data_IF_941090221608
#
_entry.id   IF_941090221608
#
_cell.length_a   1.000
_cell.length_b   1.000
_cell.length_c   1.000
_cell.angle_alpha   90.00
_cell.angle_beta   90.00
_cell.angle_gamma   90.00
#
_symmetry.space_group_name_H-M   'P 1'
#
loop_
_entity.id
_entity.type
_entity.pdbx_description
1 polymer ?
#
# COMPACT_ATOMS: atom_id res chain seq x y z
N UNK A 1 -4.98 3.45 -33.11
CA UNK A 1 -5.54 2.54 -32.99
C UNK A 1 -4.96 1.36 -31.85
N UNK A 2 -4.03 1.54 -31.52
CA UNK A 2 -3.47 1.44 -30.10
C UNK A 2 -4.92 1.38 -28.58
N UNK A 3 -5.26 2.66 -28.92
CA UNK A 3 -6.25 2.81 -27.78
C UNK A 3 -7.23 2.30 -27.70
N UNK A 4 -7.83 1.63 -28.50
CA UNK A 4 -9.15 1.30 -28.41
C UNK A 4 -8.91 -0.59 -28.63
N UNK A 5 -7.85 -1.36 -28.79
CA UNK A 5 -7.46 -2.07 -28.16
C UNK A 5 -7.09 -2.36 -26.57
N UNK A 6 -6.81 -1.37 -26.13
CA UNK A 6 -6.39 -1.02 -24.63
C UNK A 6 -7.69 -1.16 -23.91
N UNK A 7 -8.47 -0.36 -24.79
CA UNK A 7 -9.69 -0.46 -23.85
C UNK A 7 -10.73 -1.74 -23.60
N UNK A 8 -10.37 -2.34 -24.61
CA UNK A 8 -10.94 -4.14 -24.75
C UNK A 8 -10.46 -4.86 -23.94
N UNK A 9 -9.13 -4.94 -24.01
CA UNK A 9 -8.44 -5.71 -23.30
C UNK A 9 -8.54 -5.35 -21.67
N UNK A 10 -8.81 -3.99 -21.30
CA UNK A 10 -9.03 -3.48 -19.99
C UNK A 10 -10.10 -4.04 -19.24
N UNK A 11 -11.16 -3.84 -20.50
CA UNK A 11 -13.10 -4.69 -19.99
C UNK A 11 -12.84 -5.65 -19.80
N UNK A 12 -11.92 -6.65 -20.37
CA UNK A 12 -11.65 -8.21 -20.11
C UNK A 12 -11.19 -8.31 -18.94
N UNK A 13 -10.04 -7.54 -18.27
CA UNK A 13 -9.50 -7.78 -17.77
C UNK A 13 -10.11 -7.59 -16.43
N UNK A 14 -11.14 -6.29 -16.18
CA UNK A 14 -11.46 -5.78 -15.19
C UNK A 14 -12.64 -7.10 -15.05
N UNK A 15 -13.30 -7.70 -15.80
CA UNK A 15 -14.21 -8.34 -15.66
C UNK A 15 -14.14 -9.62 -15.34
N UNK A 16 -13.11 -9.96 -15.97
CA UNK A 16 -12.24 -11.65 -15.62
C UNK A 16 -11.53 -11.13 -13.90
N UNK A 17 -11.16 -10.04 -13.82
CA UNK A 17 -10.56 -10.12 -11.91
C UNK A 17 -12.35 -9.67 -11.06
N UNK A 18 -13.39 -9.22 -11.83
CA UNK A 18 -14.76 -9.32 -11.12
C UNK A 18 -15.61 -10.53 -10.70
N UNK A 19 -15.25 -11.88 -12.04
CA UNK A 19 -16.16 -12.92 -12.34
C UNK A 19 -15.23 -14.06 -10.92
N UNK A 20 -13.88 -13.83 -10.50
CA UNK A 20 -13.18 -14.87 -9.96
C UNK A 20 -12.65 -14.82 -8.31
N UNK A 21 -12.79 -12.86 -8.33
CA UNK A 21 -12.80 -12.59 -6.82
C UNK A 21 -13.75 -12.36 -6.23
N UNK A 22 -13.64 -12.79 -4.58
CA UNK A 22 -14.39 -13.06 -3.74
C UNK A 22 -14.44 -12.20 -2.81
N UNK A 23 -13.74 -11.04 -3.06
CA UNK A 23 -12.98 -10.68 -1.89
C UNK A 23 -14.38 -9.28 -1.61
N UNK A 24 -15.27 -8.76 -2.21
CA UNK A 24 -16.16 -8.53 -1.94
C UNK A 24 -17.36 -8.71 -1.24
N UNK A 25 -17.40 -10.48 -1.61
CA UNK A 25 -18.55 -11.11 -1.11
C UNK A 25 -18.06 -11.68 0.30
N UNK A 26 -16.75 -11.42 0.61
CA UNK A 26 -16.00 -11.89 2.16
C UNK A 26 -15.37 -10.80 3.22
N UNK A 27 -16.47 -9.52 2.82
CA UNK A 27 -16.78 -8.48 3.37
C UNK A 27 -17.37 -8.67 4.69
N UNK A 28 -17.02 -8.59 6.13
CA UNK A 28 -18.04 -8.75 7.09
C UNK A 28 -18.29 -10.14 7.97
N UNK A 29 -16.93 -11.18 7.19
CA UNK A 29 -16.79 -12.59 7.42
C UNK A 29 -15.72 -12.48 8.15
N UNK A 30 -15.53 -13.22 9.29
CA UNK A 30 -14.19 -13.55 9.92
C UNK A 30 -12.93 -14.25 9.02
N UNK A 31 -12.21 -13.77 9.52
CA UNK A 31 -10.74 -14.81 8.98
C UNK A 31 -10.75 -16.00 9.35
N UNK A 32 -10.44 -16.95 8.46
CA UNK A 32 -10.50 -18.67 8.56
C UNK A 32 -9.65 -19.50 7.71
N UNK A 33 -8.67 -18.91 7.03
CA UNK A 33 -7.66 -19.35 6.22
C UNK A 33 -5.79 -19.19 6.71
N UNK A 34 -5.45 -19.60 8.16
CA UNK A 34 -4.58 -19.22 8.62
C UNK A 34 -3.50 -19.55 8.09
N UNK A 35 -3.87 -21.05 7.27
CA UNK A 35 -2.47 -22.11 6.99
C UNK A 35 -2.50 -21.45 5.40
N UNK A 36 -3.01 -20.24 4.95
CA UNK A 36 -2.33 -19.77 3.81
C UNK A 36 -1.00 -18.96 4.30
N UNK A 37 -0.95 -18.60 5.57
CA UNK A 37 0.62 -17.67 5.63
C UNK A 37 1.97 -18.40 5.98
N UNK A 38 1.89 -18.60 4.03
CA UNK A 38 3.10 -19.37 3.60
C UNK A 38 4.08 -18.70 2.99
N UNK A 39 5.80 -18.85 3.12
CA UNK A 39 6.30 -17.90 2.59
C UNK A 39 6.75 -18.34 1.01
N UNK A 40 6.29 -19.32 0.64
CA UNK A 40 6.26 -20.62 -0.86
C UNK A 40 7.98 -20.34 -1.17
N UNK A 41 8.88 -20.08 -0.85
CA UNK A 41 10.29 -20.04 -1.20
C UNK A 41 10.75 -21.32 -2.39
N UNK A 42 10.28 -22.01 -2.39
CA UNK A 42 10.30 -23.19 -3.83
C UNK A 42 8.72 -23.62 -4.13
N UNK A 43 7.73 -23.03 -4.13
CA UNK A 43 6.69 -22.95 -5.09
C UNK A 43 6.74 -22.86 -6.19
N UNK A 44 6.40 -23.85 -6.59
CA UNK A 44 5.89 -24.25 -8.45
C UNK A 44 4.77 -23.56 -9.16
N UNK A 45 3.94 -22.45 -8.16
CA UNK A 45 2.11 -22.53 -8.11
C UNK A 45 2.48 -21.29 -7.60
N UNK A 46 3.27 -20.34 -6.71
CA UNK A 46 3.44 -18.88 -6.20
C UNK A 46 4.53 -18.75 -6.67
N UNK A 47 5.14 -17.48 -7.08
CA UNK A 47 5.61 -16.70 -7.90
C UNK A 47 6.19 -15.41 -6.94
N UNK A 48 5.69 -15.04 -5.63
CA UNK A 48 6.10 -14.58 -4.93
C UNK A 48 4.84 -14.09 -3.62
N UNK A 49 5.32 -13.66 -2.50
CA UNK A 49 4.78 -13.82 -1.39
C UNK A 49 4.84 -12.10 -0.65
N UNK A 50 4.21 -11.97 0.20
CA UNK A 50 4.38 -10.33 0.63
C UNK A 50 3.67 -10.85 2.26
N UNK A 51 4.54 -10.20 2.96
CA UNK A 51 4.33 -9.91 4.79
C UNK A 51 4.70 -8.62 5.13
N UNK A 52 3.81 -7.79 5.68
CA UNK A 52 3.45 -6.30 5.92
C UNK A 52 3.26 -6.14 7.19
N UNK A 53 3.60 -5.85 8.33
CA UNK A 53 3.57 -4.81 9.30
C UNK A 53 3.46 -4.00 9.08
N UNK A 54 2.20 -2.44 9.18
CA UNK A 54 2.34 -1.30 9.60
C UNK A 54 1.26 -0.67 10.68
N UNK A 55 2.36 0.12 11.56
CA UNK A 55 1.77 0.96 12.43
C UNK A 55 1.63 2.43 12.06
N UNK A 56 0.48 2.82 11.88
CA UNK A 56 -0.14 4.20 11.45
C UNK A 56 0.95 5.26 12.25
N UNK A 57 0.51 5.15 13.68
CA UNK A 57 0.82 6.33 14.28
C UNK A 57 1.75 5.76 15.55
N UNK A 58 2.61 6.01 15.42
CA UNK A 58 4.32 5.53 16.85
C UNK A 58 4.33 7.12 17.32
N UNK A 59 4.01 7.37 18.40
CA UNK A 59 5.21 8.19 19.56
C UNK A 59 6.54 9.10 18.49
N UNK A 60 6.69 10.54 18.68
CA UNK A 60 7.35 10.63 18.25
C UNK A 60 9.05 10.47 18.85
N UNK A 61 10.19 9.91 18.29
CA UNK A 61 10.32 10.80 16.94
C UNK A 61 10.03 9.80 15.96
N UNK A 62 9.66 8.64 16.24
CA UNK A 62 8.89 7.19 15.38
C UNK A 62 8.14 7.62 14.34
N UNK A 63 7.12 7.99 14.66
CA UNK A 63 5.41 8.73 13.58
C UNK A 63 4.97 7.29 13.07
N UNK A 64 5.47 6.72 12.30
CA UNK A 64 5.16 5.27 12.00
C UNK A 64 5.93 4.74 11.90
N UNK A 65 5.73 2.84 11.67
CA UNK A 65 6.42 1.88 11.37
C UNK A 65 5.73 0.98 10.48
N UNK A 66 7.17 0.70 9.28
CA UNK A 66 6.66 0.17 8.39
C UNK A 66 7.43 -1.32 8.08
N UNK A 67 7.32 -2.50 7.85
CA UNK A 67 7.63 -3.67 7.08
C UNK A 67 6.96 -3.94 6.40
N UNK A 68 7.34 -3.88 4.91
CA UNK A 68 6.96 -4.40 3.54
C UNK A 68 7.95 -5.28 3.27
N UNK A 69 7.93 -5.82 3.16
CA UNK A 69 8.56 -7.23 2.30
C UNK A 69 7.55 -7.74 1.18
N UNK A 70 8.97 -8.85 -0.04
CA UNK A 70 8.07 -9.27 -1.05
C UNK A 70 9.33 -10.13 -0.60
N UNK A 71 8.71 -11.57 -0.54
CA UNK A 71 9.35 -13.09 -0.86
C UNK A 71 9.59 -13.30 -2.23
N UNK A 72 10.41 -13.22 -3.24
CA UNK A 72 10.32 -13.15 -4.84
C UNK A 72 9.74 -12.02 -5.40
N UNK A 73 10.08 -11.87 -6.66
CA UNK A 73 9.82 -10.29 -7.39
C UNK A 73 8.47 -10.90 -8.18
N UNK A 74 7.39 -9.62 -8.38
CA UNK A 74 6.49 -9.74 -8.91
C UNK A 74 6.22 -9.85 -10.03
N UNK A 75 6.73 -9.54 -10.91
CA UNK A 75 6.55 -9.37 -12.33
C UNK A 75 6.04 -7.87 -12.91
N UNK A 76 6.35 -6.87 -12.10
CA UNK A 76 5.10 -5.83 -11.50
C UNK A 76 5.94 -4.75 -12.09
N UNK A 77 5.68 -3.77 -12.84
CA UNK A 77 6.40 -2.21 -13.12
C UNK A 77 6.84 -1.58 -11.84
N UNK A 78 5.48 -1.24 -10.73
CA UNK A 78 5.50 -0.92 -9.77
C UNK A 78 6.65 -1.60 -8.17
N UNK A 79 6.45 -2.80 -8.22
CA UNK A 79 7.05 -3.65 -7.30
C UNK A 79 8.62 -3.77 -7.62
N UNK A 80 8.49 -4.26 -9.00
CA UNK A 80 10.26 -4.60 -9.56
C UNK A 80 10.91 -3.89 -9.23
N UNK A 81 12.54 -4.25 -8.39
CA UNK A 81 13.67 -3.81 -8.90
C UNK A 81 14.60 -4.25 -9.05
N UNK A 82 14.90 -4.42 -10.17
CA UNK A 82 15.98 -5.32 -11.07
C UNK A 82 17.03 -4.78 -10.79
N UNK A 83 17.65 -3.47 -10.63
CA UNK A 83 18.72 -2.85 -9.85
C UNK A 83 19.27 -3.63 -8.76
N UNK A 84 18.63 -3.90 -7.41
CA UNK A 84 18.00 -4.22 -6.26
C UNK A 84 18.61 -5.63 -6.09
N UNK A 85 18.70 -6.73 -7.01
CA UNK A 85 18.33 -7.96 -6.82
C UNK A 85 19.85 -8.58 -6.20
N UNK A 86 19.79 -9.53 -5.14
CA UNK A 86 20.48 -9.96 -4.12
C UNK A 86 20.70 -11.12 -5.16
N UNK A 87 19.70 -11.75 -5.72
CA UNK A 87 20.07 -13.05 -6.14
C UNK A 87 18.81 -13.11 -7.59
N UNK A 88 18.61 -14.22 -7.92
CA UNK A 88 17.63 -14.36 -9.19
C UNK A 88 15.90 -14.11 -8.91
N UNK A 89 15.15 -13.27 -9.61
CA UNK A 89 13.94 -12.43 -9.27
C UNK A 89 13.06 -13.75 -8.46
N UNK A 90 13.12 -15.14 -8.76
CA UNK A 90 12.39 -16.19 -7.59
C UNK A 90 12.74 -16.21 -6.13
N UNK A 91 14.62 -16.10 -6.22
CA UNK A 91 15.52 -16.00 -5.53
C UNK A 91 16.19 -14.67 -4.42
N UNK A 92 15.29 -13.88 -4.63
CA UNK A 92 15.48 -12.88 -3.85
C UNK A 92 14.36 -12.39 -3.00
N UNK A 93 14.17 -11.84 -1.41
CA UNK A 93 13.30 -11.15 -0.98
C UNK A 93 13.72 -9.37 -0.71
N UNK A 94 12.93 -8.58 -0.94
CA UNK A 94 13.31 -7.58 -0.69
C UNK A 94 12.07 -7.24 1.08
N UNK A 95 12.97 -5.90 1.85
CA UNK A 95 12.38 -5.80 2.84
C UNK A 95 12.31 -3.73 2.86
N UNK A 96 11.52 -3.50 2.99
CA UNK A 96 11.53 -1.65 3.01
C UNK A 96 11.26 -1.96 4.99
N UNK A 97 11.79 -1.23 5.95
CA UNK A 97 11.53 -1.70 7.17
C UNK A 97 11.89 -0.40 8.12
N UNK A 98 11.48 0.40 8.95
CA UNK A 98 11.82 1.45 9.46
C UNK A 98 10.18 2.23 10.04
N UNK A 99 10.98 3.22 10.86
CA UNK A 99 10.12 4.66 11.70
C UNK A 99 10.37 5.83 10.81
N UNK A 100 10.40 6.79 11.08
CA UNK A 100 10.83 8.03 10.22
C UNK A 100 11.97 8.60 11.27
N UNK A 101 12.32 7.93 12.92
CA UNK A 101 13.75 8.07 13.07
C UNK A 101 14.69 7.03 12.59
N UNK A 102 14.52 6.57 11.92
CA UNK A 102 15.80 5.56 11.34
C UNK A 102 15.80 5.92 9.92
N UNK A 103 15.42 6.85 9.32
CA UNK A 103 15.40 7.39 7.66
C UNK A 103 16.84 7.60 7.53
N UNK A 104 17.80 7.39 6.60
CA UNK A 104 17.31 7.48 5.44
C UNK A 104 17.60 5.68 5.29
N UNK A 105 17.83 5.37 6.20
CA UNK A 105 18.08 3.29 6.43
C UNK A 105 16.92 2.71 5.83
N UNK A 106 17.09 1.34 5.54
CA UNK A 106 15.54 0.45 5.62
C UNK A 106 15.52 -0.07 4.10
N UNK A 107 16.41 -0.42 3.01
CA UNK A 107 15.85 -0.73 2.24
C UNK A 107 17.04 -1.74 1.94
N UNK A 108 16.38 -3.24 2.23
CA UNK A 108 17.22 -4.30 1.78
C UNK A 108 16.99 -5.69 1.00
N UNK A 109 17.56 -6.13 -0.20
CA UNK A 109 17.34 -7.18 -0.28
C UNK A 109 18.56 -8.30 -0.24
N UNK A 110 17.99 -9.38 -0.44
CA UNK A 110 18.15 -10.82 0.62
C UNK A 110 18.38 -11.78 -0.80
N UNK A 111 19.23 -12.91 -0.39
CA UNK A 111 19.10 -13.87 -1.07
C UNK A 111 18.83 -15.37 -0.44
N UNK A 112 17.71 -16.33 -0.77
CA UNK A 112 17.35 -17.08 0.04
C UNK A 112 18.42 -17.80 0.01
N UNK A 113 17.83 -18.67 1.26
CA UNK A 113 18.92 -19.46 1.98
C UNK A 113 20.15 -19.05 2.38
N UNK A 114 20.01 -17.77 1.74
CA UNK A 114 21.78 -17.00 2.75
C UNK A 114 21.50 -16.00 3.28
N UNK A 115 20.90 -15.22 3.25
CA UNK A 115 20.67 -13.52 3.84
C UNK A 115 18.94 -13.80 3.90
N UNK A 116 18.34 -14.32 3.23
CA UNK A 116 16.89 -14.70 3.62
C UNK A 116 16.81 -16.18 3.86
N UNK A 117 16.16 -16.39 5.13
CA UNK A 117 15.77 -17.91 5.60
C UNK A 117 14.00 -17.58 6.07
N UNK A 118 13.82 -18.76 5.74
CA UNK A 118 12.00 -18.99 6.14
C UNK A 118 11.92 -20.16 6.39
N UNK A 119 11.04 -20.50 7.59
CA UNK A 119 10.48 -21.51 7.93
C UNK A 119 9.34 -22.31 6.93
N UNK A 120 9.42 -23.17 6.53
CA UNK A 120 8.38 -23.35 5.01
C UNK A 120 7.06 -23.61 5.52
N UNK A 121 6.47 -23.76 7.03
CA UNK A 121 5.48 -23.39 7.44
C UNK A 121 4.85 -22.00 8.05
N UNK A 122 5.80 -20.97 7.68
CA UNK A 122 5.80 -19.55 7.54
C UNK A 122 5.80 -19.08 9.34
N UNK A 123 6.29 -20.15 10.10
CA UNK A 123 6.83 -19.69 11.44
C UNK A 123 7.88 -18.60 11.43
N UNK A 124 8.46 -18.36 11.57
CA UNK A 124 9.68 -17.76 10.79
C UNK A 124 10.09 -16.96 9.49
N UNK A 125 10.49 -16.26 9.66
CA UNK A 125 11.01 -15.12 8.60
C UNK A 125 11.96 -14.21 9.35
N UNK A 126 13.72 -14.51 8.49
CA UNK A 126 14.46 -13.84 8.68
C UNK A 126 15.06 -13.04 7.50
N UNK A 127 15.14 -12.05 7.70
CA UNK A 127 15.61 -10.73 6.57
C UNK A 127 17.28 -10.22 7.28
N UNK A 128 18.35 -11.21 6.92
CA UNK A 128 19.76 -10.80 6.91
C UNK A 128 19.74 -10.67 8.92
N UNK A 129 20.25 -9.88 9.08
CA UNK A 129 20.54 -9.19 10.74
C UNK A 129 19.37 -8.37 10.77
N UNK A 130 18.76 -7.72 10.29
CA UNK A 130 18.35 -6.31 9.63
C UNK A 130 16.73 -6.50 10.74
N UNK A 131 15.66 -8.07 10.74
CA UNK A 131 14.38 -7.88 11.32
C UNK A 131 13.97 -9.89 11.07
N UNK A 132 13.36 -10.01 12.27
CA UNK A 132 13.13 -11.18 11.85
C UNK A 132 11.41 -10.90 12.71
N UNK A 133 10.45 -11.84 12.11
CA UNK A 133 9.11 -12.45 12.48
C UNK A 133 8.85 -13.82 12.55
N UNK A 134 8.44 -13.81 13.42
CA UNK A 134 8.34 -15.50 14.20
C UNK A 134 6.69 -15.44 14.97
N UNK A 135 6.61 -16.81 14.94
CA UNK A 135 5.19 -17.36 15.29
C UNK A 135 4.02 -17.31 14.50
N UNK A 136 3.05 -18.03 14.50
CA UNK A 136 1.78 -18.12 13.89
C UNK A 136 0.34 -17.77 14.18
N UNK A 137 -0.31 -17.45 12.96
CA UNK A 137 -1.97 -16.60 13.67
C UNK A 137 -2.25 -17.43 15.20
N UNK A 138 -2.88 -16.80 16.05
CA UNK A 138 -2.70 -15.52 15.62
C UNK A 138 -1.47 -14.44 16.32
N UNK A 139 -0.55 -15.63 16.98
CA UNK A 139 0.53 -14.50 17.51
C UNK A 139 1.97 -14.72 16.75
N UNK A 140 2.06 -13.30 16.39
CA UNK A 140 3.60 -12.88 15.80
C UNK A 140 4.59 -12.47 17.16
N UNK A 141 5.91 -12.31 16.94
CA UNK A 141 6.84 -11.42 17.32
C UNK A 141 7.55 -11.20 16.48
N UNK A 142 8.08 -9.70 15.98
CA UNK A 142 8.75 -8.76 15.34
C UNK A 142 9.78 -8.02 15.97
N UNK A 143 10.90 -8.53 15.92
CA UNK A 143 12.48 -8.14 16.13
C UNK A 143 12.98 -7.30 15.12
N UNK A 144 13.91 -6.48 15.48
CA UNK A 144 14.56 -5.74 14.05
C UNK A 144 15.62 -5.04 14.72
N UNK A 145 16.70 -4.36 13.90
CA UNK A 145 17.92 -3.35 13.92
C UNK A 145 17.91 -2.86 13.02
N UNK A 146 16.98 -1.51 13.02
CA UNK A 146 16.89 -0.54 12.25
C UNK A 146 17.65 0.68 11.83
N UNK A 147 18.95 0.37 11.86
CA UNK A 147 19.84 1.36 11.90
C UNK A 147 20.73 1.41 13.56
N UNK A 148 20.09 2.77 14.32
CA UNK A 148 20.29 2.43 15.25
C UNK A 148 18.64 2.95 16.77
N UNK A 149 17.83 2.30 15.90
CA UNK A 149 16.49 1.76 15.82
C UNK A 149 16.15 0.62 16.29
N UNK A 150 16.00 -0.21 17.56
CA UNK A 150 15.73 -1.81 17.70
C UNK A 150 13.99 -1.44 18.39
N UNK A 151 13.76 -2.45 17.39
CA UNK A 151 12.00 -2.82 17.30
C UNK A 151 11.70 -4.32 18.25
N UNK A 152 11.10 -3.88 19.07
CA UNK A 152 10.40 -5.41 19.77
C UNK A 152 9.14 -5.30 19.71
N UNK A 153 8.16 -6.40 18.80
CA UNK A 153 6.59 -5.88 19.41
C UNK A 153 6.41 -7.06 19.46
N UNK A 154 5.14 -7.38 19.80
CA UNK A 154 4.04 -8.75 20.45
C UNK A 154 3.02 -8.39 19.28
N UNK A 155 2.56 -9.11 18.21
CA UNK A 155 1.48 -8.82 16.98
C UNK A 155 0.59 -9.79 17.74
N UNK A 156 -0.71 -9.39 17.84
CA UNK A 156 -2.00 -10.41 17.84
C UNK A 156 -2.80 -10.01 16.78
N UNK A 157 -3.26 -10.88 15.73
CA UNK A 157 -3.99 -10.41 14.89
C UNK A 157 -5.28 -10.94 15.42
N UNK A 158 -6.39 -10.05 14.83
CA UNK A 158 -7.71 -10.51 15.06
C UNK A 158 -8.11 -11.12 13.86
N UNK A 159 -9.84 -11.86 14.13
CA UNK A 159 -9.91 -12.52 12.73
C UNK A 159 -10.45 -11.21 11.75
N UNK A 160 -10.63 -10.08 11.96
CA UNK A 160 -11.03 -8.61 10.92
C UNK A 160 -10.19 -8.56 9.77
N UNK A 161 -10.85 -9.10 8.86
CA UNK A 161 -9.82 -9.62 7.61
C UNK A 161 -10.49 -8.53 6.30
N UNK A 162 -9.62 -7.90 6.05
CA UNK A 162 -9.88 -7.24 4.90
C UNK A 162 -8.93 -7.47 3.73
N UNK A 163 -10.39 -8.09 2.87
CA UNK A 163 -9.68 -8.64 0.98
C UNK A 163 -9.03 -7.64 0.38
N UNK A 164 -7.97 -7.52 -0.29
CA UNK A 164 -7.86 -7.03 -1.35
C UNK A 164 -8.06 -7.59 -2.89
N UNK A 165 -7.86 -8.80 -2.65
CA UNK A 165 -8.13 -9.74 -3.67
C UNK A 165 -8.53 -11.15 -3.32
N UNK A 166 -9.38 -12.05 -2.88
CA UNK A 166 -9.62 -13.26 -2.66
C UNK A 166 -9.80 -14.12 -4.15
N UNK A 167 -9.18 -15.02 -4.98
CA UNK A 167 -9.32 -16.25 -5.43
C UNK A 167 -8.28 -16.95 -5.44
N UNK A 168 -8.72 -18.29 -5.93
CA UNK A 168 -7.74 -19.14 -6.21
C UNK A 168 -6.12 -18.88 -6.97
N UNK A 169 -6.01 -17.92 -7.20
CA UNK A 169 -4.66 -17.74 -7.81
C UNK A 169 -4.00 -16.99 -7.53
N UNK A 170 -4.71 -15.62 -6.42
CA UNK A 170 -4.31 -14.27 -5.71
C UNK A 170 -5.28 -13.85 -4.33
N UNK A 171 -3.98 -14.11 -3.37
CA UNK A 171 -4.88 -13.95 -2.16
C UNK A 171 -4.17 -12.56 -1.72
N UNK A 172 -4.49 -11.19 -1.19
CA UNK A 172 -3.92 -10.59 -0.58
C UNK A 172 -5.58 -10.06 0.03
N UNK A 173 -4.97 -9.56 1.51
CA UNK A 173 -5.53 -9.36 2.36
C UNK A 173 -4.86 -8.09 3.89
N UNK A 174 -5.37 -7.63 4.27
CA UNK A 174 -5.13 -7.16 5.86
C UNK A 174 -5.77 -7.35 6.77
N UNK A 175 -5.22 -8.17 7.88
CA UNK A 175 -5.81 -8.80 9.70
C UNK A 175 -5.33 -6.59 10.01
N UNK A 176 -6.71 -6.55 10.98
CA UNK A 176 -6.93 -5.73 12.36
C UNK A 176 -5.86 -6.51 13.25
N UNK A 177 -5.00 -5.67 13.42
CA UNK A 177 -3.67 -6.42 13.92
C UNK A 177 -3.31 -5.78 15.51
N UNK A 178 -3.73 -6.01 17.08
CA UNK A 178 -3.05 -5.15 17.95
C UNK A 178 -1.45 -5.44 18.16
N UNK A 179 -1.04 -4.48 18.53
CA UNK A 179 0.77 -4.40 19.22
C UNK A 179 1.02 -3.84 20.20
N UNK A 180 1.78 -4.47 21.07
CA UNK A 180 2.22 -4.38 22.12
C UNK A 180 3.64 -3.86 22.10
N UNK A 181 5.03 -3.58 22.64
CA UNK A 181 6.06 -3.92 23.12
C UNK A 181 6.71 -2.59 23.22
N UNK A 182 8.41 -2.53 22.56
CA UNK A 182 9.46 -1.32 22.66
C UNK A 182 9.74 -0.90 21.53
N UNK A 183 10.37 0.23 21.55
CA UNK A 183 11.07 0.58 20.52
C UNK A 183 12.74 2.00 21.21
N UNK A 184 13.47 1.44 20.88
CA UNK A 184 14.96 1.80 21.58
C UNK A 184 15.97 2.63 20.38
N UNK A 185 16.11 3.73 20.76
CA UNK A 185 16.31 5.03 20.30
C UNK A 185 16.94 5.65 21.01
N UNK A 186 18.47 5.85 20.84
CA UNK A 186 19.56 6.84 21.27
C UNK A 186 19.86 7.03 22.63
N UNK A 187 19.36 5.04 23.24
CA UNK A 187 19.93 4.57 24.66
C UNK A 187 18.63 5.07 25.63
N UNK A 188 17.38 5.32 24.63
CA UNK A 188 15.63 5.81 25.31
C UNK A 188 15.08 4.56 24.68
N UNK A 189 14.47 3.90 25.59
CA UNK A 189 13.17 3.13 25.61
C UNK A 189 12.03 3.65 25.06
N UNK A 190 11.41 3.44 24.85
CA UNK A 190 9.43 4.02 24.57
C UNK A 190 8.68 2.71 24.42
N UNK A 191 8.02 2.21 25.56
CA UNK A 191 7.17 1.18 25.07
C UNK A 191 5.77 1.78 24.34
N UNK A 192 5.51 1.33 23.63
CA UNK A 192 4.33 1.36 22.37
C UNK A 192 2.85 -0.10 22.26
N UNK A 193 1.75 0.46 22.30
CA UNK A 193 0.79 0.06 22.10
C UNK A 193 -0.57 0.42 20.98
N UNK A 194 -1.02 -0.34 20.58
CA UNK A 194 -2.41 0.12 19.36
C UNK A 194 -2.53 -0.48 18.53
N UNK A 195 -3.34 -0.43 17.27
CA UNK A 195 -3.77 -1.01 16.26
C UNK A 195 -2.77 -0.98 15.13
N UNK A 196 -2.65 -1.67 14.23
CA UNK A 196 -1.42 -1.87 12.98
C UNK A 196 -2.56 -2.84 11.80
N UNK A 197 -1.87 -3.11 11.18
CA UNK A 197 -2.17 -3.86 10.06
C UNK A 197 -1.48 -4.91 9.48
N UNK A 198 -1.27 -6.48 9.59
CA UNK A 198 -0.43 -7.23 9.27
C UNK A 198 -1.23 -7.78 8.09
N UNK A 199 -0.35 -7.79 7.24
CA UNK A 199 -0.46 -7.74 5.40
C UNK A 199 0.00 -9.09 4.66
N UNK A 200 -0.84 -9.96 3.95
CA UNK A 200 -0.11 -11.22 3.36
C UNK A 200 -0.98 -11.27 2.11
N UNK A 201 -0.13 -11.53 1.00
CA UNK A 201 -0.18 -11.48 -0.31
C UNK A 201 0.34 -12.92 -0.53
N UNK A 202 -0.20 -13.23 -1.52
CA UNK A 202 0.21 -14.51 -2.48
C UNK A 202 -0.08 -14.48 -3.82
N UNK A 203 0.88 -14.31 -4.52
CA UNK A 203 0.38 -14.73 -6.00
C UNK A 203 1.49 -15.31 -7.63
N UNK A 204 0.70 -16.02 -8.03
CA UNK A 204 1.89 -16.45 -9.21
C UNK A 204 3.01 -14.97 -9.48
N UNK A 205 4.09 -15.69 -10.34
CA UNK A 205 4.89 -14.39 -11.11
C UNK A 205 5.08 -15.05 -12.50
N UNK A 206 5.67 -14.21 -13.77
CA UNK A 206 6.14 -14.87 -14.58
C UNK A 206 7.48 -15.05 -14.31
N UNK A 207 7.79 -14.83 -13.29
CA UNK A 207 9.16 -15.60 -12.64
C UNK A 207 9.06 -17.44 -12.39
N UNK A 208 8.22 -17.68 -12.58
CA UNK A 208 7.53 -19.15 -12.57
C UNK A 208 8.01 -19.65 -13.43
N UNK A 209 8.31 -18.89 -15.06
CA UNK A 209 8.40 -19.87 -16.06
C UNK A 209 9.80 -19.24 -16.77
N UNK A 210 10.11 -18.41 -16.30
CA UNK A 210 11.73 -17.61 -16.45
C UNK A 210 12.50 -16.96 -15.36
N UNK A 211 13.58 -17.40 -14.63
CA UNK A 211 13.93 -17.06 -13.47
C UNK A 211 14.99 -15.60 -13.91
N UNK A 212 14.75 -14.72 -14.72
CA UNK A 212 15.72 -13.76 -14.85
C UNK A 212 14.92 -12.12 -15.20
N UNK A 213 15.48 -11.11 -14.66
CA UNK A 213 14.94 -10.12 -14.97
C UNK A 213 13.71 -9.80 -16.35
N UNK A 214 12.98 -9.41 -16.50
CA UNK A 214 12.39 -8.85 -17.57
C UNK A 214 12.66 -7.67 -17.51
N UNK A 215 12.55 -7.02 -19.07
CA UNK A 215 12.15 -5.76 -19.93
C UNK A 215 11.27 -5.54 -19.40
N UNK A 216 10.93 -4.03 -19.03
CA UNK A 216 9.67 -3.41 -18.60
C UNK A 216 9.16 -3.43 -19.47
N UNK A 217 8.78 -3.70 -20.70
CA UNK A 217 7.89 -4.17 -21.73
C UNK A 217 7.18 -5.03 -21.94
N UNK A 218 7.64 -6.86 -20.95
CA UNK A 218 6.96 -7.46 -20.62
C UNK A 218 6.54 -7.73 -19.13
N UNK A 219 6.79 -6.64 -18.64
CA UNK A 219 6.09 -6.10 -17.31
C UNK A 219 5.06 -6.40 -16.75
N UNK A 220 4.13 -6.50 -15.61
CA UNK A 220 2.89 -5.95 -15.79
C UNK A 220 2.72 -4.72 -15.20
N UNK A 221 1.48 -3.49 -16.40
CA UNK A 221 1.78 -2.46 -16.25
C UNK A 221 1.32 -1.89 -14.73
N UNK A 222 1.22 -2.36 -13.97
CA UNK A 222 1.23 -1.35 -12.63
C UNK A 222 1.85 -0.62 -13.04
N UNK A 223 1.41 0.50 -12.64
CA UNK A 223 2.29 1.94 -12.75
C UNK A 223 1.74 2.74 -12.14
N UNK A 224 0.84 2.83 -11.16
CA UNK A 224 0.46 3.90 -10.03
C UNK A 224 0.06 2.53 -8.92
N UNK A 225 0.62 3.12 -7.74
CA UNK A 225 0.36 2.63 -6.61
C UNK A 225 0.04 3.21 -5.48
N UNK A 226 -1.07 3.82 -4.58
CA UNK A 226 -1.14 4.34 -3.69
C UNK A 226 -1.58 3.87 -2.17
N UNK A 227 -1.16 3.56 -1.36
CA UNK A 227 -2.07 2.84 -0.10
C UNK A 227 -1.79 3.72 1.59
N UNK A 228 -2.97 3.77 2.43
CA UNK A 228 -2.54 4.52 3.38
C UNK A 228 -3.40 3.69 4.65
N UNK A 229 -3.04 3.84 5.57
CA UNK A 229 -3.15 3.01 6.65
C UNK A 229 -3.69 4.20 7.54
N UNK A 230 -4.93 4.59 8.28
CA UNK A 230 -5.35 5.46 9.51
C UNK A 230 -6.03 4.59 10.18
N UNK A 231 -5.36 4.83 11.57
CA UNK A 231 -6.39 4.52 12.96
C UNK A 231 -7.28 5.53 13.15
N UNK A 232 -8.60 5.85 12.81
CA UNK A 232 -9.28 6.92 13.04
C UNK A 232 -9.55 7.27 14.65
N UNK A 233 -9.54 6.10 15.28
CA UNK A 233 -9.75 5.89 16.54
C UNK A 233 -8.72 4.63 17.56
N UNK A 234 -9.24 4.25 18.75
CA UNK A 234 -7.98 3.18 19.12
C UNK A 234 -8.85 2.39 19.07
N UNK A 235 -10.57 2.24 18.06
CA UNK A 235 -10.55 1.22 17.95
C UNK A 235 -11.17 0.64 16.40
N UNK A 236 -10.88 1.79 15.82
CA UNK A 236 -11.30 1.68 14.46
C UNK A 236 -9.98 1.86 13.20
N UNK A 237 -10.04 1.43 12.37
CA UNK A 237 -8.84 1.26 10.76
C UNK A 237 -9.50 1.48 9.98
N UNK A 238 -8.62 2.19 8.77
CA UNK A 238 -9.40 2.84 7.37
C UNK A 238 -7.95 1.76 6.54
N UNK A 239 -8.49 1.44 5.45
CA UNK A 239 -7.36 0.90 4.38
C UNK A 239 -7.59 1.75 3.50
N UNK A 240 -6.97 2.69 2.97
CA UNK A 240 -7.49 3.23 1.27
C UNK A 240 -6.47 3.47 0.45
N UNK A 241 -6.58 2.71 -0.69
CA UNK A 241 -5.82 2.25 -2.19
C UNK A 241 -6.40 2.97 -2.98
N UNK A 242 -4.62 2.95 -4.11
CA UNK A 242 -5.56 3.22 -5.60
C UNK A 242 -4.94 2.98 -6.33
N UNK A 243 -4.83 2.10 -7.53
CA UNK A 243 -4.25 1.50 -8.53
C UNK A 243 -4.32 2.07 -9.87
N UNK A 244 -3.35 1.86 -10.51
CA UNK A 244 -3.67 2.36 -12.12
C UNK A 244 -2.87 1.35 -12.73
N UNK A 245 -3.28 0.78 -14.05
CA UNK A 245 -2.38 -0.05 -15.30
C UNK A 245 -2.37 0.51 -16.03
N UNK A 246 -1.09 0.95 -16.96
CA UNK A 246 -1.07 1.85 -18.12
C UNK A 246 -1.70 2.78 -18.21
N UNK A 247 -1.30 3.73 -16.96
CA UNK A 247 -2.30 5.21 -17.10
C UNK A 247 -3.61 5.47 -16.69
N UNK A 248 -4.35 3.67 -16.49
CA UNK A 248 -6.00 3.56 -16.21
C UNK A 248 -6.15 3.50 -14.89
N UNK A 249 -6.77 4.12 -13.98
CA UNK A 249 -7.56 3.73 -12.69
C UNK A 249 -7.59 2.89 -13.57
N UNK A 250 -7.81 1.70 -12.17
CA UNK A 250 -7.88 0.54 -11.88
C UNK A 250 -9.24 0.13 -10.77
N UNK A 251 -8.51 0.88 -9.72
CA UNK A 251 -9.20 0.62 -8.56
C UNK A 251 -9.02 1.54 -7.68
N UNK A 252 -9.64 2.41 -6.77
CA UNK A 252 -9.76 3.27 -5.62
C UNK A 252 -10.97 2.47 -4.80
N UNK A 253 -10.08 1.83 -3.40
CA UNK A 253 -10.36 1.63 -2.58
C UNK A 253 -10.93 2.45 -0.53
N UNK A 254 -11.82 1.78 -0.31
CA UNK A 254 -12.04 2.32 1.36
C UNK A 254 -12.34 1.04 2.33
N UNK A 255 -11.34 0.58 2.85
CA UNK A 255 -11.98 -0.86 3.48
C UNK A 255 -12.03 -0.27 5.47
N UNK A 256 -12.93 -0.46 5.66
CA UNK A 256 -12.91 -0.04 7.40
C UNK A 256 -13.38 -1.46 7.54
N UNK A 257 -12.46 -1.42 9.04
CA UNK A 257 -12.83 -2.64 10.30
C UNK A 257 -12.54 -2.04 11.81
N UNK A 258 -13.24 -2.50 12.86
CA UNK A 258 -12.98 -2.35 13.92
C UNK A 258 -12.54 -3.22 14.87
N UNK A 259 -12.53 -3.41 16.26
CA UNK A 259 -12.22 -4.10 17.04
C UNK A 259 -13.86 -4.54 17.38
N UNK A 260 -15.01 -4.29 16.91
CA UNK A 260 -16.03 -4.49 17.28
C UNK A 260 -17.04 -5.29 15.84
N UNK A 261 -16.38 -4.47 14.99
CA UNK A 261 -17.03 -5.04 13.76
C UNK A 261 -16.09 -5.52 12.31
N UNK A 262 -16.47 -6.60 11.43
CA UNK A 262 -16.10 -6.87 10.92
C UNK A 262 -15.87 -5.67 9.52
N UNK A 263 -14.78 -5.93 8.38
CA UNK A 263 -14.60 -5.34 7.06
C UNK A 263 -16.00 -4.59 6.56
N UNK A 264 -15.78 -3.72 6.22
CA UNK A 264 -16.99 -3.01 5.26
C UNK A 264 -15.71 -2.10 4.33
N UNK A 265 -16.63 -2.19 2.72
CA UNK A 265 -16.22 -1.55 1.89
C UNK A 265 -17.02 -0.45 1.19
N UNK A 266 -16.44 0.64 0.76
CA UNK A 266 -17.14 1.31 0.21
C UNK A 266 -17.02 1.59 -1.06
N UNK A 267 -18.05 1.83 -2.02
CA UNK A 267 -18.48 1.62 -3.98
C UNK A 267 -17.65 3.31 -3.84
N UNK A 268 -17.89 4.08 -3.42
CA UNK A 268 -17.98 5.36 -3.51
C UNK A 268 -16.65 6.26 -3.04
N UNK A 269 -15.08 5.98 -3.50
CA UNK A 269 -14.28 6.75 -2.97
C UNK A 269 -13.77 7.35 -4.40
N UNK A 270 -12.76 8.57 -4.05
CA UNK A 270 -12.27 9.26 -4.51
C UNK A 270 -10.95 9.29 -4.20
N UNK A 271 -10.27 9.61 -4.85
CA UNK A 271 -8.29 10.03 -4.32
C UNK A 271 -7.45 11.42 -4.97
N UNK A 272 -6.97 11.91 -4.84
CA UNK A 272 -6.19 13.70 -5.35
C UNK A 272 -5.21 13.53 -4.23
N UNK A 273 -4.06 13.90 -5.72
CA UNK A 273 -2.61 14.49 -5.38
C UNK A 273 -3.24 15.72 -5.16
N UNK A 274 -3.30 16.49 -4.24
CA UNK A 274 -3.40 17.96 -3.92
C UNK A 274 -1.98 18.86 -4.32
N UNK A 275 -1.05 18.64 -4.23
CA UNK A 275 0.03 18.57 -3.99
C UNK A 275 1.22 17.97 -4.60
N UNK A 276 2.19 18.45 -4.76
CA UNK A 276 3.64 18.06 -4.99
C UNK A 276 4.61 18.58 -4.25
N UNK A 277 5.88 17.43 -3.65
CA UNK A 277 7.15 18.34 -3.14
C UNK A 277 7.54 19.09 -4.89
N UNK A 278 8.67 20.17 -4.24
CA UNK A 278 8.99 21.01 -5.14
C UNK A 278 9.76 20.44 -5.96
N UNK A 279 10.66 19.44 -4.93
CA UNK A 279 11.83 18.34 -5.91
C UNK A 279 11.70 16.93 -5.65
N UNK A 280 11.82 16.29 -6.58
CA UNK A 280 11.13 14.49 -6.98
C UNK A 280 12.19 14.37 -5.90
N UNK A 281 12.11 12.93 -5.42
CA UNK A 281 12.61 12.11 -4.18
C UNK A 281 13.82 11.35 -5.03
N UNK A 282 14.90 11.31 -5.16
CA UNK A 282 15.81 10.75 -5.61
C UNK A 282 15.65 8.64 -5.29
N UNK A 283 16.05 8.21 -6.07
CA UNK A 283 16.03 6.30 -6.19
C UNK A 283 17.26 6.35 -5.69
N UNK A 284 18.22 5.46 -5.28
CA UNK A 284 19.20 4.69 -5.55
C UNK A 284 19.76 4.32 -7.08
N UNK A 285 18.89 4.43 -7.76
CA UNK A 285 19.17 4.05 -9.26
C UNK A 285 19.04 5.43 -10.21
N UNK A 286 18.93 6.24 -9.99
CA UNK A 286 18.97 7.78 -10.46
C UNK A 286 17.84 7.87 -11.29
N UNK A 287 16.82 7.10 -10.73
CA UNK A 287 15.26 7.37 -11.54
C UNK A 287 14.26 8.11 -10.33
N UNK A 288 14.58 9.62 -10.38
CA UNK A 288 13.90 10.66 -9.36
C UNK A 288 12.22 10.17 -9.85
N UNK A 289 11.56 10.62 -8.55
CA UNK A 289 10.42 10.37 -8.53
C UNK A 289 9.50 11.68 -8.13
N UNK A 290 7.79 11.93 -8.33
CA UNK A 290 7.42 13.01 -8.08
C UNK A 290 6.53 12.16 -6.91
N UNK A 291 6.84 13.18 -5.84
CA UNK A 291 6.06 12.12 -4.47
C UNK A 291 4.91 13.69 -3.87
N UNK A 292 4.18 13.06 -3.60
CA UNK A 292 2.77 14.13 -2.91
C UNK A 292 3.35 14.52 -1.68
N UNK A 293 3.14 16.38 -1.25
CA UNK A 293 3.80 16.63 -0.27
C UNK A 293 2.04 16.64 0.62
N UNK A 294 0.77 16.77 -0.58
CA UNK A 294 -0.56 16.76 0.23
C UNK A 294 -1.66 16.15 -0.71
N UNK A 295 -2.61 15.28 0.04
CA UNK A 295 -3.13 14.19 -1.05
C UNK A 295 -5.15 14.33 0.07
N UNK A 296 -5.83 13.57 -0.38
CA UNK A 296 -7.04 13.89 -0.17
C UNK A 296 -7.84 12.51 -0.52
N UNK A 297 -8.37 11.58 0.62
CA UNK A 297 -9.54 10.52 -0.08
C UNK A 297 -10.69 11.18 0.78
N UNK A 298 -12.19 11.24 -0.16
CA UNK A 298 -13.30 11.22 -0.17
C UNK A 298 -13.72 10.00 -0.38
N UNK A 299 -14.85 9.57 0.81
CA UNK A 299 -15.37 8.03 0.83
C UNK A 299 -16.67 8.47 1.01
N UNK A 300 -17.75 8.14 0.39
CA UNK A 300 -19.12 8.24 0.45
C UNK A 300 -19.94 7.34 1.01
N UNK A 301 -20.73 7.69 1.82
CA UNK A 301 -21.69 6.56 2.70
C UNK A 301 -22.75 6.22 1.88
N UNK A 302 -23.65 5.09 2.06
CA UNK A 302 -24.20 4.51 1.10
C UNK A 302 -25.71 5.61 1.09
N UNK A 303 -25.81 6.92 1.95
CA UNK A 303 -26.59 8.00 1.91
C UNK A 303 -25.92 9.49 0.89
N UNK A 304 -25.32 8.83 0.18
CA UNK A 304 -24.20 10.00 -0.39
C UNK A 304 -23.72 11.01 0.15
N UNK A 305 -23.87 11.05 1.44
CA UNK A 305 -22.99 11.85 2.58
C UNK A 305 -21.50 11.48 2.41
N UNK A 306 -20.58 12.36 2.62
CA UNK A 306 -19.33 11.83 3.39
C UNK A 306 -19.28 10.93 4.45
N UNK A 307 -18.89 9.87 4.09
CA UNK A 307 -18.40 9.31 5.61
C UNK A 307 -16.94 9.44 6.21
N UNK A 308 -16.05 9.36 5.25
CA UNK A 308 -14.75 9.88 5.22
C UNK A 308 -14.49 11.07 4.30
N UNK A 309 -14.18 11.86 4.60
CA UNK A 309 -13.22 13.57 4.02
C UNK A 309 -11.25 13.58 4.70
N UNK A 310 -10.86 13.24 3.90
CA UNK A 310 -9.92 12.99 4.98
C UNK A 310 -8.62 13.70 3.72
N UNK A 311 -7.88 14.57 4.74
CA UNK A 311 -6.79 15.34 3.93
C UNK A 311 -5.52 15.49 4.86
N UNK A 312 -4.37 14.82 3.50
CA UNK A 312 -3.01 13.85 4.66
C UNK A 312 -2.06 15.37 3.93
N UNK A 313 -1.40 15.69 4.86
CA UNK A 313 0.06 16.01 4.87
C UNK A 313 1.09 15.56 5.34
N UNK A 314 2.26 14.92 4.40
CA UNK A 314 3.39 14.35 4.08
C UNK A 314 4.65 15.09 4.58
N UNK A 315 4.40 14.91 5.91
CA UNK A 315 5.18 15.62 7.04
C UNK A 315 6.70 14.57 7.50
N UNK A 316 7.09 14.03 6.81
CA UNK A 316 8.04 12.83 6.85
C UNK A 316 8.74 12.24 5.74
N UNK A 317 10.12 12.11 6.00
CA UNK A 317 10.94 11.65 4.80
C UNK A 317 9.98 10.47 4.13
N UNK A 318 10.54 10.90 3.11
CA UNK A 318 9.98 9.50 2.06
C UNK A 318 11.69 8.32 1.81
N UNK A 319 10.45 7.41 2.37
CA UNK A 319 12.21 6.21 2.56
C UNK A 319 11.99 4.97 1.54
N UNK A 320 13.08 5.39 0.39
CA UNK A 320 12.84 4.06 -0.69
C UNK A 320 13.08 2.82 0.17
N UNK A 321 12.34 2.17 -1.12
CA UNK A 321 11.97 0.09 -0.65
C UNK A 321 10.74 -0.22 -0.89
N UNK A 322 9.70 0.32 -1.68
CA UNK A 322 8.50 0.20 -1.97
C UNK A 322 8.42 -0.33 -3.41
N UNK A 323 9.34 -1.35 -3.48
CA UNK A 323 9.60 -1.96 -4.90
C UNK A 323 10.19 -1.01 -5.72
N UNK A 324 9.95 0.36 -6.68
CA UNK A 324 10.37 1.29 -7.34
C UNK A 324 9.75 2.58 -6.57
N UNK A 325 9.28 2.81 -5.12
CA UNK A 325 8.81 3.88 -4.69
C UNK A 325 9.14 3.77 -3.03
N UNK A 326 8.26 4.57 -2.64
CA UNK A 326 8.41 4.92 -0.76
C UNK A 326 7.45 4.77 -0.05
N UNK A 327 7.49 4.73 1.27
CA UNK A 327 7.04 4.44 2.46
C UNK A 327 6.96 6.07 3.12
N UNK A 328 6.29 6.64 3.74
CA UNK A 328 6.27 7.37 4.55
C UNK A 328 5.33 7.38 5.94
N UNK A 329 5.39 8.19 6.82
CA UNK A 329 4.25 9.11 7.56
C UNK A 329 3.55 10.59 7.17
N UNK A 330 2.51 10.15 7.83
CA UNK A 330 1.66 11.97 7.69
C UNK A 330 0.92 12.12 8.41
N UNK A 331 0.77 13.61 8.91
CA UNK A 331 -0.39 14.32 9.53
C UNK A 331 -1.84 14.42 8.33
N UNK A 332 -2.91 14.17 10.03
CA UNK A 332 -4.07 14.60 8.83
C UNK A 332 -5.15 15.18 9.45
N UNK A 333 -6.11 15.94 8.95
CA UNK A 333 -7.36 16.34 9.30
C UNK A 333 -8.74 15.83 8.08
N UNK A 334 -9.65 15.31 9.27
CA UNK A 334 -10.65 14.59 8.25
C UNK A 334 -12.05 15.31 9.34
N UNK A 335 -13.08 14.85 8.63
CA UNK A 335 -14.51 14.53 8.58
C UNK A 335 -14.75 13.57 8.90
N UNK A 336 -15.16 12.69 9.59
CA UNK A 336 -15.08 11.26 9.90
C UNK A 336 -16.99 11.08 10.95
N UNK A 337 -17.79 10.45 9.88
CA UNK A 337 -19.12 10.95 10.33
C UNK A 337 -19.43 11.94 10.94
N UNK A 338 -19.15 13.10 10.54
CA UNK A 338 -19.74 14.29 10.38
C UNK A 338 -18.97 14.90 11.95
N UNK A 339 -17.76 14.41 12.38
CA UNK A 339 -16.74 14.86 13.19
C UNK A 339 -15.78 14.73 13.09
N UNK A 340 -15.07 15.84 13.28
CA UNK A 340 -13.87 16.52 12.68
C UNK A 340 -12.88 15.92 13.91
N UNK A 341 -11.91 14.88 12.91
CA UNK A 341 -10.49 14.20 14.00
C UNK A 341 -9.33 14.61 13.38
N UNK A 342 -8.61 14.81 14.26
CA UNK A 342 -6.78 14.82 13.21
C UNK A 342 -6.29 13.64 14.37
N UNK A 343 -4.91 13.06 13.33
CA UNK A 343 -3.88 11.97 14.12
C UNK A 343 -2.65 12.11 13.01
N UNK A 344 -2.16 11.07 12.55
CA UNK A 344 -1.16 10.61 12.02
C UNK A 344 -2.09 9.35 11.21
N UNK A 345 -0.85 8.91 9.72
CA UNK A 345 -1.40 7.64 9.15
C UNK A 345 0.40 7.20 8.55
N UNK A 346 -0.14 6.09 7.96
CA UNK A 346 1.02 5.35 7.00
C UNK A 346 0.55 5.52 5.68
N UNK A 347 1.84 5.81 4.63
CA UNK A 347 1.48 6.25 3.12
C UNK A 347 2.38 5.23 2.32
N UNK A 348 2.36 4.93 1.51
CA UNK A 348 2.57 3.83 0.87
C UNK A 348 2.54 4.62 -0.90
N UNK A 349 3.38 5.16 -1.37
CA UNK A 349 3.54 5.45 -2.93
C UNK A 349 4.35 5.12 -3.97
N UNK A 350 3.79 4.95 -5.46
CA UNK A 350 4.80 4.31 -6.18
C UNK A 350 3.71 5.23 -7.63
N UNK A 351 4.70 5.82 -8.58
CA UNK A 351 4.65 6.55 -9.37
C UNK A 351 5.47 6.45 -10.77
N UNK A 352 4.76 5.22 -11.36
CA UNK A 352 6.11 4.92 -13.16
C UNK A 352 5.26 5.23 -14.21
N UNK A 353 4.27 6.30 -14.10
CA UNK A 353 3.80 6.45 -15.22
C UNK A 353 4.78 7.64 -15.94
N UNK A 354 4.74 7.31 -17.45
CA UNK A 354 6.03 8.17 -18.30
C UNK A 354 6.04 9.70 -17.59
N UNK A 355 7.29 10.53 -17.79
CA UNK A 355 7.04 11.59 -18.27
C UNK A 355 6.23 12.33 -19.40
N UNK A 356 6.38 12.05 -19.67
CA UNK A 356 5.91 12.30 -21.42
C UNK A 356 3.97 13.04 -21.30
N UNK A 357 3.55 12.39 -20.29
CA UNK A 357 1.99 12.49 -19.58
C UNK A 357 1.94 13.39 -18.43
N UNK A 358 2.74 14.13 -17.50
CA UNK A 358 3.28 14.75 -17.11
C UNK A 358 2.97 16.15 -17.58
N UNK A 359 4.18 16.35 -18.85
CA UNK A 359 4.12 17.61 -19.57
C UNK A 359 2.62 17.76 -19.64
N UNK A 360 1.54 16.97 -20.33
CA UNK A 360 0.38 17.21 -20.17
C UNK A 360 -0.79 18.30 -19.00
N UNK A 361 -0.26 18.27 -17.68
CA UNK A 361 -0.67 19.01 -16.55
C UNK A 361 0.52 20.09 -16.93
N UNK A 362 1.06 20.80 -17.56
CA UNK A 362 1.37 22.20 -17.91
C UNK A 362 0.56 22.92 -18.98
N UNK A 363 -1.04 22.62 -19.53
CA UNK A 363 -1.21 23.06 -20.18
C UNK A 363 -2.84 23.41 -19.55
N UNK A 364 -3.03 24.67 -18.93
CA UNK A 364 -4.08 24.93 -18.00
C UNK A 364 -5.42 24.30 -18.59
N UNK A 365 -6.44 23.95 -17.95
CA UNK A 365 -7.51 24.08 -18.30
C UNK A 365 -7.92 25.50 -18.97
N UNK A 366 -8.69 25.42 -19.76
CA UNK A 366 -8.75 26.70 -20.10
C UNK A 366 -10.32 27.27 -19.37
N UNK A 367 -10.52 27.73 -19.01
CA UNK A 367 -11.43 28.56 -18.18
C UNK A 367 -12.69 28.28 -18.68
N UNK A 368 -13.80 27.84 -17.81
CA UNK A 368 -14.95 27.68 -18.21
C UNK A 368 -15.54 29.26 -19.30
N UNK A 369 -15.71 28.67 -20.12
CA UNK A 369 -16.87 30.32 -21.26
C UNK A 369 -17.99 30.56 -19.94
N UNK A 370 -18.23 31.63 -19.92
CA UNK A 370 -19.27 31.92 -18.98
C UNK A 370 -20.71 31.78 -19.80
N UNK A 371 -21.77 31.23 -19.11
CA UNK A 371 -22.96 31.07 -19.93
C UNK A 371 -23.60 32.04 -20.37
N UNK A 372 -23.85 32.66 -21.72
CA UNK A 372 -24.52 33.75 -22.26
C UNK A 372 -25.63 34.29 -22.00
N UNK A 373 -25.80 35.11 -21.12
CA UNK A 373 -27.58 35.34 -20.65
C UNK A 373 -28.41 35.44 -21.43
N UNK A 374 -29.48 34.66 -21.19
CA UNK A 374 -30.37 34.63 -22.10
C UNK A 374 -31.50 35.82 -22.15
N UNK A 375 -31.56 36.25 -23.38
CA UNK A 375 -32.45 37.82 -23.78
C UNK A 375 -33.71 37.76 -22.81
N UNK A 376 -34.47 38.55 -22.25
CA UNK A 376 -35.51 38.71 -21.44
C UNK A 376 -36.31 39.32 -22.99
N UNK A 377 -37.50 38.48 -23.06
CA UNK A 377 -38.19 38.93 -23.80
C UNK A 377 -39.06 40.16 -23.73
N UNK A 378 -39.24 41.90 -24.53
CA UNK A 378 -39.32 43.00 -24.41
C UNK A 378 -40.52 42.63 -25.34
N UNK A 379 -41.63 42.46 -24.58
CA UNK A 379 -42.70 43.00 -25.01
C UNK A 379 -42.94 44.54 -25.94
N UNK A 380 -43.33 44.85 -26.76
CA UNK A 380 -43.75 46.10 -27.26
C UNK A 380 -44.84 45.85 -28.21
N UNK A 381 -45.81 46.35 -27.32
CA UNK A 381 -47.25 46.75 -28.20
C UNK A 381 -46.93 47.91 -29.29
N UNK A 382 -47.93 47.48 -30.58
CA UNK A 382 -48.07 48.79 -31.60
C UNK A 382 -47.14 48.67 -32.08
#
# INVERSE_FOLDING_TARGET
MHRAASTVVQRLLRSALRIVDSAESSDGQPFSEPEILLPHMRSRRVGWTHYGVMIPDLPEPHRFFSMMSLVGATGSLAFDNDQALAASPRHNASLVAGTAASYPGHFGNYAFDDTFVAAPDGSALRFGDDLTLTGGYPHFRLEGRLGDVEITLRLTNTDKVSWFFRNPVYKHFGLLTEYAGAITHGGSTVDVEGLCSFEYGACPSPYLVRDAPLPASFKAPLDYFVYQIVNLDADNQILLSRYSIGGTPLMTTALHRSRDRYGTRFEDVSFEVLALRDAPEPTPYGIPMDVPSETRFLVAGADGRPWLDLHATMDTNFTFGLGSGFVTGFVYTAIWRGAEISGRGYFEFIDRRSADRQALRGRGHPAERPVPDTPRARRRAS
#
